data_IF_849961855417
#
_entry.id   IF_849961855417
#
_cell.length_a   1.000
_cell.length_b   1.000
_cell.length_c   1.000
_cell.angle_alpha   90.00
_cell.angle_beta   90.00
_cell.angle_gamma   90.00
#
_symmetry.space_group_name_H-M   'P 1'
#
loop_
_entity.id
_entity.type
_entity.pdbx_description
1 polymer ?
#
# COMPACT_ATOMS: atom_id res chain seq x y z
N UNK A 1 -57.60 24.09 36.76
CA UNK A 1 -59.08 23.70 37.61
C UNK A 1 -59.42 22.89 36.58
N UNK A 2 -60.35 21.83 36.89
CA UNK A 2 -60.51 21.54 38.54
C UNK A 2 -60.65 20.32 38.32
N UNK A 3 -60.66 19.33 39.49
CA UNK A 3 -60.97 18.75 40.44
C UNK A 3 -62.80 18.46 40.26
N UNK A 4 -63.04 17.71 40.13
CA UNK A 4 -64.19 16.79 41.20
C UNK A 4 -64.04 15.23 40.60
N UNK A 5 -64.27 14.39 41.58
CA UNK A 5 -64.99 13.79 42.54
C UNK A 5 -66.21 13.49 41.76
N UNK A 6 -66.90 12.33 42.18
CA UNK A 6 -67.26 11.20 42.97
C UNK A 6 -68.29 10.20 41.82
N UNK A 7 -68.47 8.73 42.61
CA UNK A 7 -68.61 8.35 44.16
C UNK A 7 -68.62 6.92 44.05
N UNK A 8 -67.96 6.57 45.60
CA UNK A 8 -68.37 5.18 46.30
C UNK A 8 -69.79 4.39 45.68
N UNK A 9 -69.27 3.32 45.62
CA UNK A 9 -70.64 2.14 47.27
C UNK A 9 -70.20 0.87 46.79
N UNK A 10 -69.38 0.38 47.96
CA UNK A 10 -70.56 -0.93 48.48
C UNK A 10 -70.26 -1.31 49.81
N UNK A 11 -71.23 -1.20 50.79
CA UNK A 11 -71.21 -1.31 51.88
C UNK A 11 -71.65 -2.98 52.36
N UNK A 12 -71.52 -3.83 53.41
CA UNK A 12 -72.56 -3.84 54.50
C UNK A 12 -71.21 -4.73 55.40
N UNK A 13 -71.66 -4.89 56.72
CA UNK A 13 -71.93 -4.39 57.86
C UNK A 13 -71.67 -4.79 59.23
N UNK A 14 -71.04 -4.74 60.39
CA UNK A 14 -69.61 -5.05 61.47
C UNK A 14 -70.22 -6.00 62.38
N UNK A 15 -69.53 -6.32 63.16
CA UNK A 15 -69.41 -7.44 64.51
C UNK A 15 -68.27 -7.39 65.35
N UNK A 16 -68.58 -6.52 66.03
CA UNK A 16 -68.19 -6.69 67.97
C UNK A 16 -66.68 -6.54 68.46
N UNK A 17 -66.24 -5.76 68.87
CA UNK A 17 -64.91 -6.17 69.97
C UNK A 17 -65.53 -6.63 71.54
N UNK A 18 -64.93 -7.82 72.05
CA UNK A 18 -64.54 -7.87 73.16
C UNK A 18 -63.13 -7.14 74.15
N UNK A 19 -63.58 -6.60 75.15
CA UNK A 19 -62.21 -6.37 75.67
C UNK A 19 -61.28 -7.30 76.49
N UNK A 20 -60.12 -6.69 76.59
CA UNK A 20 -59.00 -7.37 77.72
C UNK A 20 -58.93 -8.64 78.17
N UNK A 21 -57.94 -9.44 78.30
CA UNK A 21 -56.91 -10.06 79.16
C UNK A 21 -55.43 -9.95 78.89
N UNK A 22 -54.57 -9.39 80.09
CA UNK A 22 -53.21 -9.52 80.05
C UNK A 22 -53.16 -11.15 80.64
N UNK A 23 -51.96 -12.09 79.86
CA UNK A 23 -51.32 -12.57 80.36
C UNK A 23 -49.83 -12.07 80.52
N UNK A 24 -49.54 -12.02 82.13
CA UNK A 24 -48.54 -11.85 82.43
C UNK A 24 -47.37 -13.38 82.86
N UNK A 25 -46.80 -13.68 81.44
CA UNK A 25 -45.85 -14.58 81.31
C UNK A 25 -44.42 -14.34 81.09
N UNK A 26 -43.71 -14.39 82.12
CA UNK A 26 -42.16 -14.24 82.01
C UNK A 26 -41.76 -15.81 80.77
N UNK A 27 -41.30 -15.34 80.11
CA UNK A 27 -40.48 -16.30 78.51
C UNK A 27 -39.22 -15.67 78.29
N UNK A 28 -37.60 -16.01 78.17
CA UNK A 28 -36.78 -15.70 78.33
C UNK A 28 -36.66 -15.32 76.32
N UNK A 29 -36.35 -14.53 76.76
CA UNK A 29 -35.49 -13.57 75.20
C UNK A 29 -34.25 -14.84 75.08
N UNK A 30 -34.35 -15.37 74.11
CA UNK A 30 -33.08 -16.19 73.60
C UNK A 30 -32.19 -15.31 73.54
N UNK A 31 -30.68 -15.38 74.28
CA UNK A 31 -29.36 -14.48 73.86
C UNK A 31 -29.33 -14.48 72.88
N UNK A 32 -29.28 -13.85 71.85
CA UNK A 32 -28.99 -13.34 70.26
C UNK A 32 -27.49 -12.58 71.37
N UNK A 33 -26.81 -13.85 70.84
CA UNK A 33 -25.33 -13.71 71.20
C UNK A 33 -24.53 -12.79 70.07
N UNK A 34 -24.01 -11.99 70.59
CA UNK A 34 -22.97 -10.54 70.22
C UNK A 34 -22.13 -11.57 68.93
N UNK A 35 -22.12 -12.58 68.82
CA UNK A 35 -21.74 -13.80 67.18
C UNK A 35 -22.58 -13.48 66.17
N UNK A 36 -24.38 -13.51 66.19
CA UNK A 36 -24.99 -13.55 65.51
C UNK A 36 -25.04 -11.80 64.58
N UNK A 37 -24.99 -10.90 65.53
CA UNK A 37 -24.81 -10.13 64.84
C UNK A 37 -23.84 -9.63 63.80
N UNK A 38 -22.41 -10.05 64.84
CA UNK A 38 -21.13 -9.87 63.71
C UNK A 38 -20.93 -10.42 62.51
N UNK A 39 -21.74 -11.78 62.43
CA UNK A 39 -21.62 -12.53 61.69
C UNK A 39 -22.58 -12.23 60.33
N UNK A 40 -23.97 -11.49 60.72
CA UNK A 40 -24.71 -11.23 59.96
C UNK A 40 -23.80 -9.52 59.06
N UNK A 41 -23.16 -8.97 59.82
CA UNK A 41 -22.40 -7.66 59.36
C UNK A 41 -21.44 -7.94 58.24
N UNK A 42 -20.36 -8.73 58.86
CA UNK A 42 -19.64 -9.50 58.00
C UNK A 42 -20.11 -10.76 55.91
N UNK A 43 -21.16 -10.92 56.69
CA UNK A 43 -21.83 -11.72 55.26
C UNK A 43 -22.61 -10.65 54.61
N UNK A 44 -23.14 -9.53 54.90
CA UNK A 44 -23.26 -8.31 54.02
C UNK A 44 -22.44 -7.45 53.10
N UNK A 45 -21.43 -7.45 54.36
CA UNK A 45 -19.45 -6.81 53.78
C UNK A 45 -19.46 -7.64 52.67
N UNK A 46 -19.35 -9.13 53.04
CA UNK A 46 -18.64 -9.98 51.93
C UNK A 46 -19.88 -9.99 50.59
N UNK A 47 -20.88 -9.72 50.85
CA UNK A 47 -22.26 -10.09 49.68
C UNK A 47 -22.02 -8.61 48.97
N UNK A 48 -21.47 -7.39 49.72
CA UNK A 48 -21.51 -6.20 48.77
C UNK A 48 -20.23 -5.83 48.22
N UNK A 49 -19.47 -6.62 48.69
CA UNK A 49 -17.83 -7.04 47.77
C UNK A 49 -18.15 -7.91 46.74
N UNK A 50 -18.72 -8.82 46.65
CA UNK A 50 -19.14 -9.62 45.52
C UNK A 50 -20.06 -8.99 44.57
N UNK A 51 -20.89 -8.23 45.04
CA UNK A 51 -22.17 -7.69 44.06
C UNK A 51 -21.05 -6.18 43.29
N UNK A 52 -20.23 -5.84 43.80
CA UNK A 52 -19.35 -4.94 43.31
C UNK A 52 -18.26 -5.64 41.95
N UNK A 53 -17.77 -6.68 42.45
CA UNK A 53 -17.04 -7.55 42.02
C UNK A 53 -17.78 -7.60 40.25
N UNK A 54 -19.26 -8.37 41.09
CA UNK A 54 -20.13 -8.50 39.48
C UNK A 54 -19.93 -8.09 38.95
N UNK A 55 -20.75 -6.54 39.56
CA UNK A 55 -21.21 -5.16 38.77
C UNK A 55 -19.79 -4.86 37.85
N UNK A 56 -18.80 -4.92 38.87
CA UNK A 56 -17.68 -4.40 37.46
C UNK A 56 -17.20 -5.11 36.42
N UNK A 57 -16.96 -6.83 36.76
CA UNK A 57 -17.05 -8.09 35.98
C UNK A 57 -18.38 -7.45 34.75
N UNK A 58 -19.48 -6.92 34.93
CA UNK A 58 -20.21 -7.58 34.42
C UNK A 58 -20.33 -6.14 33.04
N UNK A 59 -19.57 -4.92 34.01
CA UNK A 59 -19.53 -3.57 32.74
C UNK A 59 -18.65 -3.69 32.31
N UNK A 60 -16.99 -4.50 32.56
CA UNK A 60 -15.86 -4.45 32.11
C UNK A 60 -16.09 -5.55 31.01
N UNK A 61 -16.84 -6.89 30.57
CA UNK A 61 -17.41 -7.50 30.17
C UNK A 61 -18.43 -6.77 28.91
N UNK A 62 -19.31 -5.87 29.22
CA UNK A 62 -19.83 -4.89 28.04
C UNK A 62 -18.92 -4.41 27.58
N UNK A 63 -17.78 -3.43 28.25
CA UNK A 63 -17.13 -2.75 27.19
C UNK A 63 -15.97 -3.58 26.51
N UNK A 64 -15.45 -4.65 26.85
CA UNK A 64 -14.35 -5.80 26.25
C UNK A 64 -15.23 -6.04 24.72
N UNK A 65 -16.42 -6.62 25.16
CA UNK A 65 -17.94 -6.79 23.78
C UNK A 65 -17.90 -6.02 22.98
N UNK A 66 -18.22 -4.94 23.47
CA UNK A 66 -18.52 -3.11 22.69
C UNK A 66 -16.98 -2.86 21.62
N UNK A 67 -15.66 -3.19 22.43
CA UNK A 67 -14.51 -2.72 21.66
C UNK A 67 -14.23 -3.78 20.43
N UNK A 68 -14.53 -5.28 20.83
CA UNK A 68 -14.29 -6.30 20.11
C UNK A 68 -15.30 -6.24 18.87
N UNK A 69 -16.17 -5.77 19.32
CA UNK A 69 -17.17 -5.66 18.31
C UNK A 69 -16.73 -4.27 17.05
N UNK A 70 -16.48 -3.52 17.33
CA UNK A 70 -15.98 -1.97 16.65
C UNK A 70 -14.78 -2.36 16.16
N UNK A 71 -13.95 -3.37 16.22
CA UNK A 71 -12.64 -3.62 15.64
C UNK A 71 -13.13 -4.58 15.04
N UNK A 72 -14.04 -5.81 14.73
CA UNK A 72 -14.51 -6.41 13.83
C UNK A 72 -15.32 -5.54 12.62
N UNK A 73 -15.99 -4.75 13.06
CA UNK A 73 -16.94 -3.98 12.16
C UNK A 73 -16.13 -3.30 11.43
N UNK A 74 -15.18 -2.52 12.26
CA UNK A 74 -13.79 -1.80 11.71
C UNK A 74 -13.47 -2.76 10.30
N UNK A 75 -12.78 -4.10 10.70
CA UNK A 75 -12.25 -4.86 10.18
C UNK A 75 -13.10 -4.89 8.61
N UNK A 76 -14.46 -5.25 8.76
CA UNK A 76 -14.92 -5.92 7.58
C UNK A 76 -15.97 -4.43 7.08
N UNK A 77 -15.75 -3.28 7.46
CA UNK A 77 -15.76 -2.56 6.55
C UNK A 77 -14.33 -2.02 6.09
N UNK A 78 -13.61 -1.90 6.44
CA UNK A 78 -12.11 -1.75 5.75
C UNK A 78 -11.73 -3.09 4.50
N UNK A 79 -12.17 -3.81 4.79
CA UNK A 79 -12.25 -5.50 3.68
C UNK A 79 -12.93 -5.30 2.71
N UNK A 80 -14.19 -4.90 2.99
CA UNK A 80 -15.37 -4.54 2.27
C UNK A 80 -15.16 -3.60 1.43
N UNK A 81 -14.42 -2.62 1.52
CA UNK A 81 -14.13 -0.96 0.87
C UNK A 81 -12.87 -1.39 -0.32
N UNK A 82 -12.54 -1.81 0.64
CA UNK A 82 -11.11 -2.63 -0.31
C UNK A 82 -11.26 -3.49 -1.62
N UNK A 83 -11.95 -4.70 -1.03
CA UNK A 83 -12.67 -5.37 -2.43
C UNK A 83 -13.46 -4.26 -3.11
N UNK A 84 -14.13 -3.92 -3.34
CA UNK A 84 -15.24 -2.85 -3.84
C UNK A 84 -14.33 -2.21 -4.44
N UNK A 85 -13.02 -1.53 -4.12
CA UNK A 85 -12.25 -0.19 -4.68
C UNK A 85 -11.30 -1.33 -5.77
N UNK A 86 -10.99 -2.94 -5.73
CA UNK A 86 -10.08 -3.78 -6.35
C UNK A 86 -11.00 -3.44 -7.45
N UNK A 87 -12.55 -4.17 -7.33
CA UNK A 87 -13.40 -4.62 -8.13
C UNK A 87 -13.52 -2.94 -9.18
N UNK A 88 -13.78 -1.82 -8.51
CA UNK A 88 -13.71 -0.68 -10.11
C UNK A 88 -12.26 -0.92 -10.59
N UNK A 89 -11.09 -1.05 -9.71
CA UNK A 89 -9.70 -1.30 -10.06
C UNK A 89 -10.01 -1.94 -11.60
N UNK A 90 -10.51 -3.34 -11.44
CA UNK A 90 -10.89 -4.30 -12.65
C UNK A 90 -11.57 -3.71 -13.68
N UNK A 91 -12.74 -3.20 -13.45
CA UNK A 91 -13.53 -2.35 -14.30
C UNK A 91 -12.63 -1.61 -15.00
N UNK A 92 -12.35 -0.86 -14.40
CA UNK A 92 -11.23 0.64 -14.49
C UNK A 92 -9.92 -0.24 -16.00
N UNK A 93 -8.95 -1.05 -15.56
CA UNK A 93 -8.37 -1.77 -16.47
C UNK A 93 -8.77 -2.32 -17.53
N UNK A 94 -9.76 -3.32 -17.06
CA UNK A 94 -10.50 -4.01 -18.66
C UNK A 94 -10.94 -2.92 -19.40
N UNK A 95 -11.60 -1.85 -19.06
CA UNK A 95 -11.64 -0.60 -19.86
C UNK A 95 -10.60 0.04 -20.84
N UNK A 96 -9.66 0.55 -19.64
CA UNK A 96 -8.13 0.39 -20.91
C UNK A 96 -7.51 -0.46 -21.84
N UNK A 97 -7.98 -1.24 -21.67
CA UNK A 97 -7.48 -2.95 -22.03
C UNK A 97 -8.51 -3.45 -23.35
N UNK A 98 -10.03 -2.60 -23.43
CA UNK A 98 -11.01 -2.82 -24.08
C UNK A 98 -11.03 -2.80 -25.52
N UNK A 99 -11.77 -3.51 -26.32
CA UNK A 99 -11.65 -3.12 -27.69
C UNK A 99 -11.90 -1.87 -28.18
N UNK A 100 -10.99 -1.10 -28.69
CA UNK A 100 -10.80 0.93 -28.86
C UNK A 100 -11.88 1.26 -29.69
N UNK A 101 -12.83 0.59 -30.13
CA UNK A 101 -13.96 1.13 -31.11
C UNK A 101 -14.21 2.60 -30.65
N UNK A 102 -14.84 2.73 -29.29
CA UNK A 102 -15.53 3.72 -29.07
C UNK A 102 -14.88 4.90 -27.90
N UNK A 103 -14.06 5.72 -28.31
CA UNK A 103 -13.93 6.74 -27.31
C UNK A 103 -14.29 7.19 -26.08
N UNK A 104 -15.81 7.31 -26.29
CA UNK A 104 -17.05 8.17 -25.84
C UNK A 104 -17.21 7.13 -24.86
N UNK A 105 -17.19 5.61 -25.30
CA UNK A 105 -17.45 4.55 -24.00
C UNK A 105 -16.36 4.40 -23.08
N UNK A 106 -15.19 4.76 -23.29
CA UNK A 106 -13.80 3.99 -22.96
C UNK A 106 -14.02 5.68 -21.92
N UNK A 107 -14.06 6.86 -22.68
CA UNK A 107 -14.38 8.06 -21.73
C UNK A 107 -15.47 7.77 -20.13
N UNK A 108 -16.50 7.40 -20.37
CA UNK A 108 -17.42 6.82 -19.62
C UNK A 108 -17.68 5.98 -18.89
N UNK A 109 -16.71 5.31 -19.13
CA UNK A 109 -16.17 3.86 -18.27
C UNK A 109 -15.09 4.30 -17.28
N UNK A 110 -14.17 5.46 -17.55
CA UNK A 110 -12.93 5.73 -16.84
C UNK A 110 -13.69 7.26 -15.67
N UNK A 111 -14.35 7.48 -16.09
CA UNK A 111 -14.94 8.78 -15.75
C UNK A 111 -16.08 8.37 -14.85
N UNK A 112 -16.72 7.04 -14.68
CA UNK A 112 -17.72 6.24 -13.80
C UNK A 112 -16.63 5.72 -12.52
N UNK A 113 -15.62 4.79 -13.47
CA UNK A 113 -14.39 4.54 -12.35
C UNK A 113 -13.64 5.99 -11.08
N UNK A 114 -13.71 6.49 -12.05
CA UNK A 114 -12.99 7.81 -10.86
C UNK A 114 -13.88 8.36 -9.93
N UNK A 115 -15.45 8.39 -10.61
CA UNK A 115 -16.54 8.67 -9.54
C UNK A 115 -16.60 7.76 -8.31
N UNK A 116 -16.97 6.10 -8.60
CA UNK A 116 -17.10 5.37 -7.67
C UNK A 116 -15.42 5.24 -6.84
N UNK A 117 -14.38 5.46 -7.37
CA UNK A 117 -13.05 5.77 -6.31
C UNK A 117 -13.46 6.70 -5.74
N UNK A 118 -14.24 8.10 -6.06
CA UNK A 118 -14.22 9.24 -5.38
C UNK A 118 -15.13 9.14 -4.11
N UNK A 119 -16.01 8.57 -4.32
CA UNK A 119 -17.00 7.62 -3.07
C UNK A 119 -16.74 6.82 -2.23
N UNK A 120 -15.39 5.84 -3.05
CA UNK A 120 -15.04 4.62 -1.89
C UNK A 120 -14.42 5.24 -0.88
N UNK A 121 -13.24 6.37 -1.10
CA UNK A 121 -12.68 7.60 -0.47
C UNK A 121 -13.47 7.98 0.63
N UNK A 122 -14.45 8.89 0.41
CA UNK A 122 -15.59 9.59 1.06
C UNK A 122 -16.18 8.57 1.93
N UNK A 123 -16.42 7.12 1.94
CA UNK A 123 -16.84 6.17 2.68
C UNK A 123 -16.11 6.05 3.71
N UNK A 124 -14.58 5.52 3.10
CA UNK A 124 -13.57 5.44 4.25
C UNK A 124 -13.18 6.28 5.42
N UNK A 125 -13.68 7.85 4.62
CA UNK A 125 -12.72 9.11 5.38
C UNK A 125 -14.33 8.87 6.53
N UNK A 126 -15.41 8.39 6.21
CA UNK A 126 -16.88 8.57 7.11
C UNK A 126 -16.28 7.51 8.11
N UNK A 127 -15.93 5.91 8.18
CA UNK A 127 -15.36 4.88 9.04
C UNK A 127 -15.85 5.61 10.81
N UNK A 128 -15.77 4.55 11.34
CA UNK A 128 -16.30 5.07 12.75
C UNK A 128 -14.74 4.08 13.04
N UNK A 129 -13.79 4.76 13.81
CA UNK A 129 -12.48 4.20 14.03
C UNK A 129 -12.08 3.85 15.16
N UNK A 130 -11.79 2.63 15.99
CA UNK A 130 -11.20 2.26 17.01
C UNK A 130 -9.49 2.92 17.26
N UNK A 131 -9.66 3.14 18.37
CA UNK A 131 -8.16 4.04 19.02
C UNK A 131 -6.66 3.12 18.45
N UNK A 132 -6.88 2.06 18.41
CA UNK A 132 -6.13 1.27 18.23
C UNK A 132 -5.33 1.05 16.80
N UNK A 133 -6.55 1.14 15.67
CA UNK A 133 -6.30 1.24 14.26
C UNK A 133 -6.50 2.51 13.73
N UNK A 134 -6.62 3.59 14.13
CA UNK A 134 -6.47 4.65 13.89
C UNK A 134 -4.89 5.53 12.89
N UNK A 135 -3.65 4.82 12.85
CA UNK A 135 -2.60 4.66 12.19
C UNK A 135 -2.91 3.87 10.84
N UNK A 136 -3.45 2.58 11.21
CA UNK A 136 -3.95 1.78 9.75
C UNK A 136 -4.73 2.45 9.10
N UNK A 137 -6.50 2.88 9.56
CA UNK A 137 -7.17 4.03 9.05
C UNK A 137 -6.40 4.77 8.35
N UNK A 138 -5.68 5.83 8.84
CA UNK A 138 -4.73 6.70 7.96
C UNK A 138 -4.02 6.60 6.56
N UNK A 139 -3.25 5.56 7.00
CA UNK A 139 -3.19 4.70 5.68
C UNK A 139 -3.87 4.31 4.58
N UNK A 140 -5.54 3.48 4.84
CA UNK A 140 -6.11 2.76 4.13
C UNK A 140 -6.53 4.10 3.54
N UNK A 141 -6.87 5.13 4.17
CA UNK A 141 -8.15 6.96 3.37
C UNK A 141 -6.26 7.18 2.36
N UNK A 142 -5.70 7.47 2.72
CA UNK A 142 -4.71 8.04 1.85
C UNK A 142 -4.07 6.61 0.33
N UNK A 143 -4.23 5.24 0.70
CA UNK A 143 -4.23 4.86 0.07
C UNK A 143 -5.16 4.59 -1.32
N UNK A 144 -6.69 5.02 -0.74
CA UNK A 144 -7.98 5.02 -1.74
C UNK A 144 -7.98 6.45 -1.98
N UNK A 145 -7.39 7.70 -1.39
CA UNK A 145 -6.88 8.96 -2.14
C UNK A 145 -5.87 8.81 -3.27
N UNK A 146 -5.13 7.85 -3.37
CA UNK A 146 -3.77 7.60 -4.12
C UNK A 146 -4.75 6.79 -5.52
N UNK A 147 -5.56 5.89 -4.91
CA UNK A 147 -6.63 5.20 -6.02
C UNK A 147 -7.76 6.26 -7.17
N UNK A 148 -8.31 6.86 -6.25
CA UNK A 148 -9.13 7.99 -6.47
C UNK A 148 -8.18 9.06 -7.42
N UNK A 149 -7.38 9.70 -7.27
CA UNK A 149 -6.57 10.46 -7.58
C UNK A 149 -5.85 9.96 -8.74
N UNK A 150 -5.36 8.98 -8.89
CA UNK A 150 -5.21 8.11 -9.66
C UNK A 150 -5.96 7.99 -11.47
N UNK A 151 -6.74 7.39 -10.87
CA UNK A 151 -8.06 6.85 -11.61
C UNK A 151 -8.72 8.41 -12.19
N UNK A 152 -8.75 9.60 -11.57
CA UNK A 152 -9.30 10.85 -11.97
C UNK A 152 -8.24 11.43 -12.99
N UNK A 153 -6.76 11.66 -12.81
CA UNK A 153 -6.06 11.82 -13.28
C UNK A 153 -5.42 10.91 -15.18
N UNK A 154 -6.09 9.93 -15.10
CA UNK A 154 -5.98 8.85 -15.66
C UNK A 154 -7.08 9.20 -16.81
N UNK A 155 -8.49 9.17 -16.50
CA UNK A 155 -9.22 9.91 -17.12
C UNK A 155 -9.29 11.02 -18.07
N UNK A 156 -9.02 11.74 -17.20
CA UNK A 156 -8.43 13.24 -18.03
C UNK A 156 -7.37 12.90 -19.18
N UNK A 157 -6.28 12.28 -18.91
CA UNK A 157 -5.21 12.45 -19.46
C UNK A 157 -5.03 11.13 -20.89
N UNK A 158 -5.87 10.46 -20.66
CA UNK A 158 -5.99 9.57 -21.72
C UNK A 158 -6.49 10.04 -23.31
N UNK A 159 -7.36 11.20 -23.25
CA UNK A 159 -7.33 12.37 -24.70
C UNK A 159 -5.92 12.31 -25.34
N UNK A 160 -4.82 12.94 -24.08
CA UNK A 160 -3.64 13.34 -24.56
C UNK A 160 -2.60 11.94 -25.01
N UNK A 161 -3.10 11.19 -24.56
CA UNK A 161 -2.45 9.98 -25.21
C UNK A 161 -3.05 9.01 -25.86
N UNK A 162 -4.27 9.45 -26.28
CA UNK A 162 -4.79 8.82 -28.20
C UNK A 162 -4.57 9.90 -29.14
N UNK A 163 -3.69 11.27 -28.35
CA UNK A 163 -3.78 12.11 -29.67
C UNK A 163 -2.10 11.97 -30.15
N UNK A 164 -1.92 11.59 -31.27
CA UNK A 164 -0.87 11.42 -31.94
C UNK A 164 0.10 12.40 -31.75
N UNK A 165 0.05 13.79 -31.50
CA UNK A 165 1.42 14.80 -31.05
C UNK A 165 1.73 14.49 -29.96
N UNK A 166 0.83 14.50 -28.84
CA UNK A 166 1.19 14.31 -27.78
C UNK A 166 0.95 12.49 -26.67
N UNK A 167 0.83 11.86 -27.99
CA UNK A 167 0.78 10.49 -26.92
C UNK A 167 1.76 9.78 -26.18
N UNK A 168 3.30 10.15 -26.18
CA UNK A 168 4.03 9.97 -25.62
C UNK A 168 4.42 10.05 -24.53
N UNK A 169 3.88 11.85 -24.45
CA UNK A 169 3.63 12.35 -22.87
C UNK A 169 2.71 12.25 -22.60
N UNK A 170 1.51 11.32 -23.17
CA UNK A 170 -0.07 11.44 -22.31
C UNK A 170 0.64 9.86 -21.40
N UNK A 171 0.99 8.81 -22.49
CA UNK A 171 1.59 7.34 -21.88
C UNK A 171 2.16 7.16 -20.92
N UNK A 172 3.50 8.47 -20.98
CA UNK A 172 4.10 8.96 -19.83
C UNK A 172 3.80 8.92 -18.57
N UNK A 173 2.41 10.14 -18.62
CA UNK A 173 2.22 10.46 -17.45
C UNK A 173 0.92 9.33 -17.57
N UNK A 174 0.25 8.87 -17.83
CA UNK A 174 -0.41 7.32 -17.55
C UNK A 174 0.34 6.26 -16.44
N UNK A 175 1.70 6.14 -16.89
CA UNK A 175 2.38 5.61 -16.58
C UNK A 175 2.88 6.02 -14.60
N UNK A 176 2.94 6.80 -14.32
CA UNK A 176 3.29 7.47 -13.48
C UNK A 176 2.09 7.48 -12.53
N UNK A 177 0.88 7.62 -12.76
CA UNK A 177 -0.34 7.33 -11.97
C UNK A 177 -0.50 5.54 -12.19
N UNK A 178 0.42 4.73 -12.76
CA UNK A 178 0.39 3.74 -12.49
C UNK A 178 1.18 2.90 -11.68
N UNK A 179 1.85 4.10 -11.37
CA UNK A 179 3.04 4.07 -10.24
C UNK A 179 2.35 4.45 -8.99
N UNK A 180 1.71 5.66 -8.92
CA UNK A 180 0.30 5.75 -8.17
C UNK A 180 -0.11 4.61 -7.50
N UNK A 181 -0.71 3.53 -8.02
CA UNK A 181 -1.59 2.56 -7.88
C UNK A 181 -0.97 1.52 -7.11
N UNK A 182 0.18 1.54 -7.68
CA UNK A 182 1.05 0.50 -7.28
C UNK A 182 1.52 0.83 -5.97
N UNK A 183 2.24 1.98 -5.39
CA UNK A 183 2.38 2.80 -4.56
C UNK A 183 1.25 2.94 -3.39
N UNK A 184 -0.02 2.54 -3.66
CA UNK A 184 -1.40 2.09 -2.16
C UNK A 184 -1.58 0.76 -2.12
N UNK A 185 -1.28 -0.21 -3.15
CA UNK A 185 -0.99 -1.35 -3.00
C UNK A 185 0.10 -2.07 -1.92
N UNK A 186 1.29 -1.35 -1.89
CA UNK A 186 2.21 -1.48 -0.83
C UNK A 186 1.48 -0.37 0.27
N UNK A 187 1.35 1.02 0.66
CA UNK A 187 0.62 1.35 1.93
C UNK A 187 -0.50 0.59 2.74
N UNK A 188 -1.61 -0.04 1.44
CA UNK A 188 -2.53 -0.91 2.11
C UNK A 188 -2.25 -2.06 3.14
N UNK A 189 -1.26 -3.03 1.58
CA UNK A 189 -1.14 -4.30 2.11
C UNK A 189 0.14 -4.53 3.09
N UNK A 190 1.39 -3.66 3.00
CA UNK A 190 2.31 -3.80 3.96
C UNK A 190 2.28 -2.57 5.08
N UNK A 191 1.37 -1.87 5.64
CA UNK A 191 1.42 -1.13 6.29
C UNK A 191 -0.06 -1.07 7.12
N UNK A 192 -1.11 -1.23 5.90
CA UNK A 192 -2.61 -0.99 7.10
C UNK A 192 -2.81 -2.69 7.33
N UNK A 193 -2.59 -3.51 6.59
CA UNK A 193 -3.01 -4.42 7.20
C UNK A 193 -2.46 -5.32 8.36
N UNK A 194 -1.03 -5.42 8.30
CA UNK A 194 -0.41 -5.66 9.35
C UNK A 194 -0.60 -5.13 11.00
N UNK A 195 -1.14 -3.88 10.43
CA UNK A 195 -1.96 -2.84 11.95
C UNK A 195 -3.14 -3.22 12.02
N UNK A 196 -3.99 -3.54 11.46
CA UNK A 196 -5.29 -4.24 11.79
C UNK A 196 -5.37 -5.57 12.16
N UNK A 197 -4.35 -6.71 11.24
CA UNK A 197 -4.18 -7.70 12.07
C UNK A 197 -3.58 -7.51 13.44
N UNK A 198 -2.50 -6.88 13.90
CA UNK A 198 -1.99 -6.90 15.42
C UNK A 198 -2.79 -5.92 16.48
N UNK A 199 -3.87 -5.43 15.54
CA UNK A 199 -5.13 -4.37 16.72
C UNK A 199 -5.85 -5.61 16.91
N UNK A 200 -6.21 -6.79 16.10
CA UNK A 200 -7.33 -7.61 16.14
C UNK A 200 -6.82 -9.11 17.45
N UNK A 201 -5.65 -9.54 16.68
CA UNK A 201 -4.52 -10.07 17.84
C UNK A 201 -3.82 -9.86 19.51
N UNK A 202 -3.93 -8.27 19.29
CA UNK A 202 -4.26 -7.58 20.80
C UNK A 202 -5.38 -8.03 21.55
N UNK A 203 -6.67 -7.86 21.03
CA UNK A 203 -8.17 -7.75 21.59
C UNK A 203 -8.52 -9.35 21.37
N UNK A 204 -7.78 -10.65 21.22
CA UNK A 204 -8.30 -12.12 21.32
C UNK A 204 -8.85 -12.45 19.97
N UNK A 205 -8.80 -11.67 18.77
CA UNK A 205 -9.65 -11.72 17.85
C UNK A 205 -8.86 -12.76 16.88
N UNK A 206 -9.43 -13.84 16.46
CA UNK A 206 -8.58 -14.79 15.41
C UNK A 206 -8.88 -14.29 14.05
N UNK A 207 -7.63 -14.26 13.50
CA UNK A 207 -8.03 -14.23 11.87
C UNK A 207 -7.38 -15.20 11.00
N UNK A 208 -8.13 -15.36 10.02
CA UNK A 208 -8.03 -16.55 9.36
C UNK A 208 -9.05 -17.19 9.27
N UNK A 209 -9.08 -18.69 8.82
CA UNK A 209 -10.04 -19.79 8.68
C UNK A 209 -11.21 -20.32 9.94
N UNK A 210 -12.45 -19.26 9.99
CA UNK A 210 -13.39 -19.34 11.20
C UNK A 210 -12.76 -17.96 11.98
N UNK A 211 -12.61 -16.95 11.36
CA UNK A 211 -12.07 -15.95 12.14
C UNK A 211 -12.41 -14.81 11.17
N UNK A 212 -12.43 -13.80 11.86
CA UNK A 212 -12.09 -12.36 10.60
C UNK A 212 -11.26 -12.63 9.54
N UNK A 213 -11.51 -12.18 8.32
CA UNK A 213 -11.33 -12.45 7.40
C UNK A 213 -10.61 -10.80 6.83
N UNK A 214 -9.33 -11.14 6.29
CA UNK A 214 -8.61 -9.58 5.96
C UNK A 214 -8.56 -9.80 4.42
N UNK A 215 -9.12 -8.69 3.95
CA UNK A 215 -8.92 -8.18 2.23
C UNK A 215 -7.21 -7.80 2.42
N UNK A 216 -6.15 -8.55 1.51
CA UNK A 216 -4.90 -8.18 0.96
C UNK A 216 -4.72 -8.26 -0.42
N UNK A 217 -5.81 -7.99 -1.03
CA UNK A 217 -6.16 -8.27 -2.79
C UNK A 217 -5.83 -6.64 -3.32
N UNK A 218 -4.62 -6.85 -3.76
CA UNK A 218 -4.28 -5.62 -5.11
C UNK A 218 -5.12 -4.93 -5.85
N UNK A 219 -4.90 -3.42 -6.01
CA UNK A 219 -5.93 -2.75 -6.82
C UNK A 219 -5.20 -2.88 -8.65
N UNK A 220 -3.35 -2.71 -8.52
CA UNK A 220 -2.97 -2.71 -9.93
C UNK A 220 -3.05 -4.02 -10.34
N UNK A 221 -3.25 -4.61 -11.67
CA UNK A 221 -3.54 -5.72 -11.95
C UNK A 221 -1.74 -6.50 -11.79
N UNK A 222 -0.75 -5.68 -12.13
CA UNK A 222 0.49 -5.88 -12.80
C UNK A 222 0.63 -5.32 -12.97
N UNK A 223 2.32 -5.62 -12.46
CA UNK A 223 2.98 -4.24 -12.57
C UNK A 223 3.87 -4.01 -14.29
N UNK A 224 3.49 -5.23 -14.73
CA UNK A 224 3.76 -4.50 -16.45
C UNK A 224 3.01 -2.91 -16.78
N UNK A 225 2.16 -2.48 -15.77
CA UNK A 225 1.06 -1.71 -16.39
C UNK A 225 1.96 -0.25 -15.92
N UNK A 226 3.27 -0.36 -14.73
CA UNK A 226 4.19 0.64 -14.99
C UNK A 226 5.30 0.65 -15.84
N UNK A 227 4.96 -0.66 -16.98
CA UNK A 227 6.23 0.24 -18.85
C UNK A 227 4.70 0.92 -19.38
N UNK A 228 5.57 2.32 -19.84
CA UNK A 228 4.62 2.64 -21.18
C UNK A 228 4.46 2.50 -22.68
N UNK A 229 5.72 1.46 -22.49
CA UNK A 229 5.39 0.43 -23.50
C UNK A 229 4.02 -0.29 -23.64
N UNK A 230 3.71 -0.93 -22.34
CA UNK A 230 2.60 -1.76 -22.03
C UNK A 230 1.12 -0.96 -22.42
N UNK A 231 1.86 0.23 -21.49
CA UNK A 231 0.28 1.59 -21.28
C UNK A 231 -0.10 1.48 -22.96
N UNK A 232 0.76 1.52 -23.99
CA UNK A 232 0.31 2.10 -25.09
C UNK A 232 -0.19 1.26 -25.88
N UNK A 233 0.43 0.09 -25.78
CA UNK A 233 0.11 -1.44 -26.29
C UNK A 233 -1.78 -1.50 -25.93
N UNK A 234 -1.97 -1.42 -24.88
CA UNK A 234 -3.17 -1.75 -24.20
C UNK A 234 -4.44 -0.23 -24.68
N UNK A 235 -4.13 0.96 -24.35
CA UNK A 235 -4.68 1.51 -25.16
C UNK A 235 -4.67 1.61 -27.04
N UNK A 236 -3.65 0.70 -27.10
CA UNK A 236 -3.66 1.52 -28.82
C UNK A 236 -3.35 2.50 -28.93
N UNK A 237 -2.37 3.25 -28.20
CA UNK A 237 -2.05 4.66 -28.32
C UNK A 237 -1.08 4.76 -29.50
N UNK A 238 -1.73 5.76 -30.55
CA UNK A 238 -0.24 5.88 -31.83
C UNK A 238 0.69 6.67 -31.15
N UNK A 239 1.42 6.22 -30.80
CA UNK A 239 2.98 6.08 -29.93
C UNK A 239 3.68 5.74 -31.28
N UNK A 240 4.63 6.25 -31.99
CA UNK A 240 5.53 6.01 -32.82
C UNK A 240 6.35 4.74 -32.50
N UNK A 241 5.89 3.53 -33.23
CA UNK A 241 7.31 2.69 -32.77
C UNK A 241 8.36 3.49 -32.83
N UNK A 242 8.78 3.10 -31.82
CA UNK A 242 10.35 3.96 -31.19
C UNK A 242 11.16 4.19 -32.11
N UNK A 243 11.50 5.54 -31.77
CA UNK A 243 12.15 6.79 -32.00
C UNK A 243 11.76 7.56 -33.26
N UNK A 244 11.99 9.03 -32.83
CA UNK A 244 13.26 10.09 -32.14
C UNK A 244 12.88 10.83 -31.36
N UNK A 245 14.40 11.01 -30.32
CA UNK A 245 14.84 11.34 -29.65
C UNK A 245 13.76 12.50 -29.20
N UNK A 246 13.20 12.36 -27.48
CA UNK A 246 12.93 13.52 -26.95
C UNK A 246 13.60 14.90 -27.69
N UNK A 247 13.17 15.79 -28.33
CA UNK A 247 13.67 17.44 -29.03
C UNK A 247 14.33 18.02 -27.50
N UNK A 248 15.82 17.16 -28.01
CA UNK A 248 16.49 17.60 -27.05
C UNK A 248 16.50 18.93 -26.19
N UNK A 249 16.85 19.43 -25.03
CA UNK A 249 17.15 20.46 -24.85
C UNK A 249 18.79 20.82 -25.81
N UNK A 250 18.45 22.58 -26.38
CA UNK A 250 19.54 23.07 -27.19
C UNK A 250 20.71 22.58 -26.43
N UNK A 251 21.85 22.13 -27.26
CA UNK A 251 23.35 22.40 -26.51
C UNK A 251 23.78 20.87 -26.72
N UNK A 252 24.89 20.64 -26.49
CA UNK A 252 25.41 19.25 -26.76
C UNK A 252 25.15 18.78 -25.53
N UNK A 253 24.93 17.14 -26.07
CA UNK A 253 24.28 15.90 -25.37
C UNK A 253 25.50 15.01 -25.16
N UNK A 254 25.81 13.74 -24.54
CA UNK A 254 26.46 12.49 -24.58
C UNK A 254 27.40 12.17 -22.83
N UNK A 255 28.39 11.55 -23.42
CA UNK A 255 29.19 10.81 -22.00
C UNK A 255 30.45 10.52 -22.35
N UNK A 256 31.22 10.73 -21.87
CA UNK A 256 32.47 10.17 -22.24
C UNK A 256 32.71 9.17 -20.85
N UNK A 257 33.29 7.71 -21.37
CA UNK A 257 33.62 6.67 -20.44
C UNK A 257 34.96 7.31 -20.09
N UNK A 258 35.24 6.95 -18.79
CA UNK A 258 36.88 7.93 -18.57
C UNK A 258 37.42 6.82 -17.96
N UNK A 259 36.92 5.57 -17.26
CA UNK A 259 37.83 4.47 -16.55
C UNK A 259 36.59 2.86 -17.02
N UNK A 260 36.93 1.56 -16.61
CA UNK A 260 36.54 0.59 -16.64
C UNK A 260 37.56 -0.07 -15.60
N UNK A 261 36.64 -0.52 -14.45
CA UNK A 261 37.91 -1.58 -13.39
C UNK A 261 36.89 -2.78 -13.11
N UNK A 262 37.37 -3.97 -12.33
CA UNK A 262 36.61 -5.24 -12.50
C UNK A 262 37.87 -5.23 -10.60
N UNK A 263 37.18 -5.64 -9.86
CA UNK A 263 37.82 -5.67 -8.61
C UNK A 263 38.54 -4.82 -7.90
N UNK A 264 38.47 -3.49 -8.56
CA UNK A 264 39.04 -2.50 -8.08
C UNK A 264 40.26 -2.32 -8.98
N UNK A 265 40.78 -3.23 -9.77
CA UNK A 265 41.63 -3.24 -11.30
C UNK A 265 41.37 -2.25 -12.03
N UNK A 266 41.90 -1.33 -12.40
CA UNK A 266 41.49 -0.76 -13.95
C UNK A 266 42.01 -1.17 -14.66
N UNK A 267 41.10 -1.51 -16.12
CA UNK A 267 40.84 -2.29 -17.04
C UNK A 267 42.11 -1.46 -18.10
N UNK A 268 43.37 -1.75 -19.13
CA UNK A 268 43.84 -0.99 -20.33
C UNK A 268 43.60 -1.55 -21.74
N UNK A 269 43.14 -0.65 -21.96
CA UNK A 269 42.93 -1.20 -23.38
C UNK A 269 44.25 -1.18 -24.26
N UNK A 270 43.98 -1.54 -25.60
CA UNK A 270 44.98 -2.29 -25.82
C UNK A 270 46.45 -3.52 -25.60
N UNK A 271 45.60 -3.53 -24.03
CA UNK A 271 46.67 -4.54 -23.31
C UNK A 271 45.51 -5.89 -23.20
N UNK A 272 46.23 -7.25 -22.63
CA UNK A 272 45.37 -7.97 -22.21
C UNK A 272 44.95 -8.31 -20.53
N UNK A 273 43.76 -8.29 -20.28
CA UNK A 273 43.54 -7.90 -18.64
C UNK A 273 43.08 -9.60 -18.27
N UNK A 274 43.83 -9.82 -17.20
CA UNK A 274 43.52 -10.98 -16.66
C UNK A 274 42.26 -10.53 -15.85
N UNK A 275 41.09 -11.87 -15.81
CA UNK A 275 40.23 -11.85 -14.58
C UNK A 275 39.15 -13.11 -14.35
N UNK A 276 39.36 -13.25 -13.44
CA UNK A 276 38.41 -14.41 -13.08
C UNK A 276 36.84 -14.56 -13.39
N UNK A 277 36.87 -15.71 -14.02
CA UNK A 277 35.22 -15.90 -14.87
C UNK A 277 34.05 -16.03 -13.67
N UNK A 278 34.47 -16.09 -12.08
CA UNK A 278 33.39 -17.27 -11.70
C UNK A 278 33.49 -15.97 -10.51
N UNK A 279 32.91 -15.70 -9.76
CA UNK A 279 31.30 -15.45 -10.02
C UNK A 279 31.24 -14.56 -11.12
N UNK A 280 30.37 -13.94 -11.90
CA UNK A 280 30.19 -13.35 -12.87
C UNK A 280 30.74 -12.23 -12.41
N UNK A 281 31.50 -11.48 -13.30
CA UNK A 281 32.34 -9.76 -13.01
C UNK A 281 31.35 -9.42 -12.99
N UNK A 282 31.71 -7.94 -11.96
CA UNK A 282 31.05 -6.92 -12.03
C UNK A 282 32.04 -5.71 -12.40
N UNK A 283 31.63 -4.97 -13.51
CA UNK A 283 32.29 -3.56 -13.88
C UNK A 283 32.11 -2.92 -12.81
N UNK A 284 32.82 -1.74 -12.69
CA UNK A 284 32.55 -0.12 -12.63
C UNK A 284 33.08 0.31 -13.61
N UNK A 285 32.19 1.08 -14.19
CA UNK A 285 32.23 1.88 -15.21
C UNK A 285 32.27 3.58 -14.68
N UNK A 286 33.02 4.39 -14.66
CA UNK A 286 33.29 5.39 -14.18
C UNK A 286 33.13 6.28 -15.08
N UNK A 287 32.58 7.25 -15.64
CA UNK A 287 31.77 7.88 -17.15
C UNK A 287 31.64 9.38 -16.45
N UNK A 288 31.79 10.42 -17.44
CA UNK A 288 31.03 11.97 -16.83
C UNK A 288 30.15 12.06 -18.04
N UNK A 289 29.11 13.15 -17.30
CA UNK A 289 28.33 13.58 -18.75
C UNK A 289 29.13 14.90 -19.47
N UNK A 290 29.88 15.05 -19.97
CA UNK A 290 30.55 15.61 -20.88
C UNK A 290 29.63 16.84 -21.91
N UNK A 291 28.24 16.65 -21.80
CA UNK A 291 27.25 17.80 -22.80
C UNK A 291 26.61 18.77 -21.38
N UNK A 292 25.79 19.27 -22.37
CA UNK A 292 25.05 20.68 -21.02
C UNK A 292 24.22 20.41 -20.84
N UNK A 293 23.97 19.29 -21.00
CA UNK A 293 22.14 18.80 -20.47
C UNK A 293 21.94 17.80 -19.33
N UNK A 294 21.00 18.07 -18.64
CA UNK A 294 20.64 16.70 -17.33
C UNK A 294 19.79 15.24 -18.67
N UNK A 295 20.93 14.46 -18.48
CA UNK A 295 20.28 12.83 -18.58
C UNK A 295 19.49 12.49 -18.01
N UNK A 296 18.48 11.87 -17.91
CA UNK A 296 17.66 10.89 -17.71
C UNK A 296 17.77 9.13 -17.91
N UNK A 297 17.65 8.33 -17.04
CA UNK A 297 17.76 6.72 -17.59
C UNK A 297 19.17 6.76 -18.46
N UNK A 298 19.94 6.73 -17.58
CA UNK A 298 21.61 6.78 -18.80
C UNK A 298 21.79 5.13 -18.36
N UNK A 299 21.53 4.63 -19.68
CA UNK A 299 22.27 2.99 -19.42
C UNK A 299 23.66 2.43 -19.50
N UNK A 300 24.28 2.18 -18.79
CA UNK A 300 25.78 1.80 -19.41
C UNK A 300 25.59 0.03 -18.62
N UNK A 301 26.23 -0.45 -20.60
CA UNK A 301 26.14 -1.95 -20.90
C UNK A 301 27.47 -2.24 -20.95
N UNK A 302 28.46 -3.31 -20.45
CA UNK A 302 28.76 -4.29 -20.77
C UNK A 302 28.65 -5.34 -21.75
N UNK A 303 29.64 -5.96 -22.48
CA UNK A 303 29.12 -6.77 -23.83
C UNK A 303 30.47 -7.88 -23.83
N UNK A 304 30.52 -8.58 -23.59
CA UNK A 304 31.43 -10.20 -23.86
C UNK A 304 31.24 -10.39 -25.16
N UNK A 305 32.27 -10.34 -26.32
CA UNK A 305 32.05 -10.19 -27.61
C UNK A 305 32.24 -11.84 -28.27
N UNK A 306 31.37 -12.47 -29.13
CA UNK A 306 31.23 -13.57 -29.26
C UNK A 306 30.87 -15.00 -28.28
N UNK A 307 31.01 -14.09 -27.07
CA UNK A 307 30.26 -14.47 -26.05
C UNK A 307 28.66 -14.85 -25.95
N UNK A 308 28.04 -13.82 -26.17
CA UNK A 308 26.64 -13.50 -25.98
C UNK A 308 26.19 -13.16 -24.83
N UNK A 309 27.25 -12.49 -24.36
CA UNK A 309 27.25 -12.34 -22.47
C UNK A 309 27.12 -10.99 -22.26
N UNK A 310 26.29 -10.22 -21.82
CA UNK A 310 26.26 -8.77 -21.36
C UNK A 310 25.65 -8.51 -20.22
N UNK A 311 25.96 -7.58 -19.24
CA UNK A 311 25.34 -7.06 -18.24
C UNK A 311 24.99 -5.17 -18.93
N UNK A 312 23.80 -5.08 -17.84
CA UNK A 312 23.58 -3.37 -17.82
C UNK A 312 23.19 -2.50 -16.57
N UNK A 313 23.29 -1.47 -16.65
CA UNK A 313 22.99 -0.78 -15.52
C UNK A 313 22.53 0.16 -15.85
N UNK A 314 21.63 1.01 -15.39
CA UNK A 314 20.56 2.55 -15.45
C UNK A 314 20.84 3.20 -14.46
N UNK A 315 21.83 4.32 -14.51
CA UNK A 315 21.71 5.74 -13.92
C UNK A 315 20.77 6.76 -13.88
N UNK A 316 19.77 7.14 -12.55
CA UNK A 316 18.68 7.52 -13.46
C UNK A 316 18.85 8.75 -13.62
N UNK A 317 19.48 9.61 -12.89
CA UNK A 317 19.93 10.70 -13.73
C UNK A 317 21.23 11.23 -13.67
N UNK A 318 22.09 12.26 -14.70
CA UNK A 318 23.18 12.81 -14.71
C UNK A 318 23.64 14.31 -15.12
N UNK A 319 23.96 14.70 -14.38
CA UNK A 319 23.96 16.43 -14.60
C UNK A 319 25.69 16.89 -15.29
N UNK A 320 25.51 17.70 -16.38
CA UNK A 320 26.59 18.50 -16.53
C UNK A 320 27.78 18.30 -16.38
N UNK A 321 29.38 17.87 -16.73
CA UNK A 321 30.14 17.94 -16.13
C UNK A 321 30.58 17.20 -14.63
N UNK A 322 29.53 16.74 -14.32
CA UNK A 322 29.62 15.16 -13.33
C UNK A 322 30.15 14.25 -13.75
N UNK A 323 30.89 13.18 -12.96
CA UNK A 323 31.29 12.08 -13.13
C UNK A 323 30.46 11.04 -12.05
N UNK A 324 29.93 10.03 -12.73
CA UNK A 324 29.51 8.78 -12.56
C UNK A 324 29.78 7.39 -12.15
N UNK A 325 29.53 6.63 -11.59
CA UNK A 325 29.54 5.25 -11.51
C UNK A 325 28.56 4.31 -11.47
N UNK A 326 28.77 3.38 -12.51
CA UNK A 326 27.75 2.28 -12.36
C UNK A 326 28.57 0.94 -12.37
N UNK A 327 27.64 0.31 -11.78
CA UNK A 327 28.07 -1.01 -11.52
C UNK A 327 27.35 -2.25 -12.28
N UNK A 328 27.94 -2.69 -13.40
CA UNK A 328 27.34 -3.37 -14.44
C UNK A 328 27.99 -5.36 -13.92
N UNK A 329 27.12 -5.21 -13.24
CA UNK A 329 27.48 -7.46 -13.21
C UNK A 329 26.98 -7.86 -14.84
N UNK A 330 27.79 -8.82 -15.18
CA UNK A 330 27.45 -9.98 -16.15
C UNK A 330 26.21 -11.02 -16.26
N UNK A 331 25.34 -10.98 -16.73
CA UNK A 331 24.18 -12.31 -17.16
C UNK A 331 25.13 -13.19 -16.25
N UNK A 332 25.85 -13.82 -16.98
CA UNK A 332 26.60 -14.73 -16.43
C UNK A 332 27.84 -15.22 -16.47
N UNK A 333 28.57 -16.13 -15.64
CA UNK A 333 30.22 -16.47 -16.12
C UNK A 333 30.34 -16.59 -17.29
N UNK A 334 31.46 -15.92 -18.23
CA UNK A 334 32.08 -16.06 -19.36
C UNK A 334 32.73 -17.78 -19.40
N UNK A 335 32.88 -17.90 -20.97
CA UNK A 335 33.69 -19.22 -20.46
C UNK A 335 35.20 -18.87 -20.62
N UNK A 336 36.30 -20.25 -19.80
CA UNK A 336 37.29 -19.44 -20.46
C UNK A 336 38.09 -19.14 -21.60
N UNK A 337 38.95 -17.92 -21.55
CA UNK A 337 39.27 -17.64 -23.00
C UNK A 337 39.82 -16.01 -22.95
N UNK A 338 40.13 -15.71 -23.99
CA UNK A 338 40.31 -14.32 -24.26
C UNK A 338 39.36 -13.58 -25.09
N UNK A 339 38.43 -12.79 -24.79
CA UNK A 339 37.65 -11.86 -25.28
C UNK A 339 37.75 -10.36 -25.47
N UNK A 340 36.87 -9.80 -27.01
CA UNK A 340 37.20 -8.24 -26.44
C UNK A 340 35.79 -8.05 -25.85
N UNK A 341 35.96 -7.37 -24.89
CA UNK A 341 35.05 -6.73 -24.11
C UNK A 341 34.56 -5.29 -24.43
N UNK A 342 33.39 -4.85 -24.47
CA UNK A 342 33.43 -3.40 -24.67
C UNK A 342 32.16 -2.87 -23.93
N UNK A 343 32.29 -1.73 -23.07
CA UNK A 343 31.80 -1.20 -22.18
C UNK A 343 31.76 0.42 -22.64
N UNK A 344 30.32 0.48 -22.97
CA UNK A 344 29.30 1.79 -23.48
C UNK A 344 28.56 2.05 -23.08
N UNK A 345 28.40 3.36 -22.55
CA UNK A 345 27.28 4.58 -22.29
C UNK A 345 26.49 4.43 -23.24
N UNK A 346 25.26 4.24 -23.67
CA UNK A 346 24.53 3.72 -24.37
C UNK A 346 24.12 5.50 -24.84
N UNK A 347 23.76 5.68 -25.88
CA UNK A 347 23.60 7.02 -26.62
C UNK A 347 22.28 7.68 -25.99
N UNK A 348 22.15 9.02 -25.80
CA UNK A 348 21.15 9.82 -24.87
C UNK A 348 20.17 10.54 -25.81
N UNK A 349 19.22 11.25 -25.72
CA UNK A 349 18.52 11.68 -26.07
C UNK A 349 19.38 13.11 -27.16
N UNK A 350 19.11 13.36 -28.62
CA UNK A 350 20.19 14.84 -28.57
C UNK A 350 21.62 14.30 -28.72
N UNK A 351 22.41 13.52 -28.29
CA UNK A 351 23.53 13.45 -28.33
C UNK A 351 23.78 13.24 -30.07
N UNK A 352 24.77 13.62 -30.66
CA UNK A 352 25.82 13.78 -32.39
C UNK A 352 26.54 13.17 -32.21
N UNK A 353 27.40 12.92 -31.35
CA UNK A 353 28.87 12.45 -30.62
C UNK A 353 29.06 11.31 -30.31
N UNK A 354 29.46 10.13 -30.38
CA UNK A 354 29.34 8.69 -30.19
C UNK A 354 30.74 7.99 -29.89
N UNK A 355 31.75 9.01 -29.94
CA UNK A 355 32.98 8.56 -30.16
C UNK A 355 33.93 8.53 -28.47
N UNK A 356 33.05 9.01 -27.56
CA UNK A 356 33.81 9.05 -26.18
C UNK A 356 33.44 8.38 -25.24
N UNK A 357 32.15 7.52 -25.68
CA UNK A 357 30.83 7.05 -24.99
C UNK A 357 31.37 5.10 -24.70
N UNK A 358 32.50 4.99 -25.10
CA UNK A 358 33.22 3.82 -25.28
C UNK A 358 34.30 3.16 -25.27
N UNK A 359 34.33 2.65 -24.19
CA UNK A 359 36.08 1.90 -24.26
C UNK A 359 36.11 0.14 -24.25
N UNK A 360 37.04 -0.43 -25.42
CA UNK A 360 37.38 -1.57 -25.38
C UNK A 360 38.35 -2.19 -24.92
N UNK A 361 38.51 -3.70 -24.24
CA UNK A 361 39.25 -4.29 -23.32
C UNK A 361 39.50 -5.64 -24.27
N UNK A 362 41.36 -6.15 -24.04
CA UNK A 362 41.09 -7.90 -24.36
C UNK A 362 40.87 -7.99 -23.19
N UNK A 363 40.43 -9.09 -22.55
CA UNK A 363 40.03 -9.67 -21.45
C UNK A 363 40.25 -11.28 -21.46
N UNK A 364 41.63 -11.69 -21.07
CA UNK A 364 41.49 -12.80 -20.57
C UNK A 364 40.34 -13.50 -19.49
N UNK A 365 39.75 -14.24 -19.59
CA UNK A 365 38.63 -14.80 -18.22
C UNK A 365 39.41 -16.13 -17.98
N UNK A 366 39.67 -16.55 -16.60
CA UNK A 366 40.99 -17.40 -16.24
C UNK A 366 40.01 -18.50 -15.13
#
# INVERSE_FOLDING_TARGET
>A
MSFFDEPEENRTPPRTAPRRRRPTGGGRRPPATSQAILVRRIVLVVAVVVAIVLIAVLVNSCEVNARNSALKDYNNNVASLNAQSVNTGRNFFNALSGPTGDPTALSHALNQAAGEGSSQLSKAKGINVPDEVKGAQQNFVQALQMRADGMRNIANQVPTALNPQTAKQGVNQLAAEMARFYGSDVLYIDYTVPQIIGALHAAGITVGPGGQQVNSSQFLPSIDWLDPAKIASQLRAPVPASSPPVRAAPGAHGHAMQSVSVGGTTLTPGSTNSIPASPPPTFTCIFTNDGQNTENNVTVKVTVEGAGISGQATVPQTLPGHTYTAQVSLSSSPPKGTYTVTATVEHVPGEKTFTHNTQTFQIAFQ
#
